data_IF_218889981562
#
_entry.id   IF_218889981562
#
_cell.length_a   1.000
_cell.length_b   1.000
_cell.length_c   1.000
_cell.angle_alpha   90.00
_cell.angle_beta   90.00
_cell.angle_gamma   90.00
#
_symmetry.space_group_name_H-M   'P 1'
#
loop_
_entity.id
_entity.type
_entity.pdbx_description
1 polymer ?
#
# COMPACT_ATOMS: atom_id res chain seq x y z
N UNK A 1 -14.02 -4.81 4.58
CA UNK A 1 -13.40 -5.77 4.79
C UNK A 1 -12.10 -5.02 5.47
N UNK A 2 -11.21 -5.12 6.20
CA UNK A 2 -9.94 -4.68 6.62
C UNK A 2 -8.84 -5.51 5.56
N UNK A 3 -8.37 -4.17 5.26
CA UNK A 3 -6.85 -4.27 3.98
C UNK A 3 -5.80 -5.40 4.53
N UNK A 4 -5.62 -5.49 5.37
CA UNK A 4 -4.96 -6.68 6.13
C UNK A 4 -5.29 -8.35 5.50
N UNK A 5 -6.79 -8.60 5.52
CA UNK A 5 -7.61 -9.53 5.34
C UNK A 5 -7.86 -9.46 3.68
N UNK A 6 -8.03 -8.33 3.14
CA UNK A 6 -8.08 -8.66 1.55
C UNK A 6 -6.52 -8.93 1.21
N UNK A 7 -5.69 -8.36 1.56
CA UNK A 7 -3.92 -8.70 1.28
C UNK A 7 -4.03 -10.35 1.26
N UNK A 8 -4.16 -10.54 2.48
CA UNK A 8 -3.73 -12.01 2.86
C UNK A 8 -5.02 -13.12 1.97
N UNK A 9 -6.19 -12.93 2.07
CA UNK A 9 -7.28 -13.34 0.71
C UNK A 9 -6.73 -13.89 -0.21
N UNK A 10 -5.22 -12.90 -0.93
CA UNK A 10 -4.52 -12.87 -2.16
C UNK A 10 -3.85 -13.82 -2.59
N UNK A 11 -3.27 -13.93 -1.07
CA UNK A 11 -2.13 -14.85 -1.55
C UNK A 11 -0.43 -13.86 -0.46
N UNK A 12 -1.20 -12.89 0.01
CA UNK A 12 0.06 -11.96 0.79
C UNK A 12 0.22 -12.34 2.37
N UNK A 13 1.53 -13.12 3.00
CA UNK A 13 1.65 -12.73 4.51
C UNK A 13 2.18 -11.16 4.39
N UNK A 14 1.20 -10.54 5.81
CA UNK A 14 1.13 -9.06 5.61
C UNK A 14 2.44 -8.81 7.08
N UNK A 15 3.17 -8.24 6.64
CA UNK A 15 3.86 -7.27 7.84
C UNK A 15 3.26 -6.20 8.08
N UNK A 16 3.34 -6.29 10.05
CA UNK A 16 2.74 -5.10 10.57
C UNK A 16 3.61 -4.62 11.88
N UNK A 17 3.98 -3.36 11.82
CA UNK A 17 4.76 -2.39 12.99
C UNK A 17 3.85 -2.95 14.31
N UNK A 18 2.86 -2.73 14.25
CA UNK A 18 2.21 -3.07 15.46
C UNK A 18 2.20 -4.26 16.21
N UNK A 19 2.70 -5.30 15.85
CA UNK A 19 2.58 -7.01 15.46
C UNK A 19 4.80 -7.34 15.54
N UNK A 20 5.04 -6.35 15.27
CA UNK A 20 6.66 -6.68 15.19
C UNK A 20 7.35 -6.39 17.04
N UNK A 21 8.03 -7.82 17.02
CA UNK A 21 8.30 -7.97 18.76
C UNK A 21 9.71 -7.41 18.84
N UNK A 22 10.52 -7.47 17.60
CA UNK A 22 11.77 -6.28 17.28
C UNK A 22 11.61 -4.88 17.61
N UNK A 23 10.38 -4.16 17.74
CA UNK A 23 10.16 -2.90 17.46
C UNK A 23 10.21 -2.90 19.02
N UNK A 24 11.14 -1.68 19.83
CA UNK A 24 11.33 -0.79 21.02
C UNK A 24 9.51 0.08 21.48
N UNK A 25 9.86 -0.15 22.81
CA UNK A 25 8.42 0.14 23.37
C UNK A 25 8.05 1.34 22.93
N UNK A 26 9.16 1.94 22.74
CA UNK A 26 8.88 3.79 22.15
C UNK A 26 9.66 3.71 20.78
N UNK A 27 9.40 4.71 20.34
CA UNK A 27 9.96 5.32 18.82
C UNK A 27 11.18 5.91 18.74
N UNK A 28 12.05 5.33 18.48
CA UNK A 28 13.67 5.94 18.58
C UNK A 28 14.37 5.40 17.04
N UNK A 29 15.73 5.98 17.01
CA UNK A 29 16.68 5.62 15.70
C UNK A 29 16.34 3.64 15.16
N UNK A 30 16.45 3.19 16.70
CA UNK A 30 16.64 1.23 16.32
C UNK A 30 14.76 1.04 15.52
N UNK A 31 14.18 1.90 16.09
CA UNK A 31 12.75 1.57 15.20
C UNK A 31 12.93 2.42 13.66
N UNK A 32 13.23 3.45 13.51
CA UNK A 32 13.61 3.73 11.60
C UNK A 32 14.95 2.74 11.30
N UNK A 33 15.75 2.29 11.91
CA UNK A 33 16.34 1.09 11.25
C UNK A 33 16.10 -0.33 10.66
N UNK A 34 15.04 -0.97 11.92
CA UNK A 34 13.92 -2.11 11.58
C UNK A 34 13.04 -1.92 10.97
N UNK A 35 12.68 -0.66 10.63
CA UNK A 35 11.38 -0.51 9.62
C UNK A 35 12.20 -0.34 7.92
N UNK A 36 13.27 0.30 8.02
CA UNK A 36 14.28 0.53 6.71
C UNK A 36 14.32 -1.05 6.43
N UNK A 37 15.01 -2.13 6.91
CA UNK A 37 15.30 -3.38 6.73
C UNK A 37 13.83 -3.87 6.43
N UNK A 38 12.73 -3.82 6.81
CA UNK A 38 11.70 -4.16 6.51
C UNK A 38 11.19 -4.03 5.73
N UNK A 39 11.30 -3.00 5.46
CA UNK A 39 10.62 -2.21 3.62
C UNK A 39 11.36 -3.27 2.65
N UNK A 40 12.78 -3.17 3.37
CA UNK A 40 14.11 -4.06 1.86
C UNK A 40 13.79 -5.15 2.21
N UNK A 41 12.90 -6.16 3.01
CA UNK A 41 13.05 -7.16 2.69
C UNK A 41 11.54 -7.94 2.36
N UNK A 42 10.52 -6.81 2.18
CA UNK A 42 9.24 -6.87 1.61
C UNK A 42 9.18 -7.26 0.27
N UNK A 43 8.21 -7.69 -0.48
CA UNK A 43 8.25 -7.53 -1.91
C UNK A 43 7.49 -6.26 -2.38
N UNK A 44 6.45 -5.80 -1.62
CA UNK A 44 5.54 -5.09 -1.91
C UNK A 44 5.38 -3.73 -0.38
N UNK A 45 4.99 -3.33 -1.00
CA UNK A 45 4.51 -1.88 -0.09
C UNK A 45 3.39 -1.48 -0.94
N UNK A 46 2.16 -2.02 1.03
CA UNK A 46 0.92 -0.67 0.42
C UNK A 46 0.81 0.19 1.63
N UNK A 47 0.79 1.25 1.05
CA UNK A 47 0.53 2.49 1.99
C UNK A 47 -1.11 2.67 2.45
N UNK A 48 -2.01 1.68 3.43
CA UNK A 48 -3.06 2.20 4.01
C UNK A 48 -3.38 3.70 3.96
N UNK A 49 -4.32 4.40 3.12
CA UNK A 49 -4.64 5.74 3.04
C UNK A 49 -6.14 5.89 3.92
N UNK A 50 -5.57 6.50 5.34
CA UNK A 50 -6.54 6.99 5.93
C UNK A 50 -6.42 8.56 6.42
N UNK A 51 -7.42 9.02 6.79
CA UNK A 51 -7.11 10.75 7.31
C UNK A 51 -6.05 10.75 8.22
N UNK A 52 -5.85 10.16 9.19
CA UNK A 52 -4.51 9.56 10.15
C UNK A 52 -3.66 9.47 9.52
N UNK A 53 -3.41 8.78 8.88
CA UNK A 53 -2.13 8.40 7.10
C UNK A 53 -1.57 9.99 6.98
N UNK A 54 -2.76 10.86 6.97
CA UNK A 54 -2.23 12.16 6.74
C UNK A 54 -1.27 13.15 7.24
N UNK A 55 -1.79 12.77 9.03
CA UNK A 55 -0.97 13.54 10.06
C UNK A 55 0.41 12.65 10.03
N UNK A 56 0.41 11.47 9.97
CA UNK A 56 1.63 11.21 10.64
C UNK A 56 2.83 11.52 9.37
N UNK A 57 3.87 11.98 10.35
CA UNK A 57 5.48 12.33 10.18
C UNK A 57 6.14 11.13 9.57
N UNK A 58 5.66 9.39 9.90
CA UNK A 58 6.43 8.75 9.96
C UNK A 58 5.58 7.90 7.97
N UNK A 59 4.34 8.19 7.62
CA UNK A 59 3.91 7.84 6.60
C UNK A 59 4.60 8.20 5.17
N UNK A 60 5.02 9.39 5.20
CA UNK A 60 5.72 9.89 3.81
C UNK A 60 7.32 9.55 3.90
N UNK A 61 7.75 9.53 5.52
CA UNK A 61 9.24 8.73 5.19
C UNK A 61 9.65 7.43 4.67
N UNK A 62 8.42 6.50 5.35
CA UNK A 62 8.62 5.11 5.21
C UNK A 62 8.05 4.96 3.48
N UNK A 63 6.99 5.54 2.94
CA UNK A 63 6.79 5.63 1.24
C UNK A 63 7.99 6.17 0.82
N UNK A 64 8.99 7.11 1.25
CA UNK A 64 9.90 7.76 0.30
C UNK A 64 10.90 6.88 0.28
N UNK A 65 11.35 6.05 1.26
CA UNK A 65 11.87 4.99 1.38
C UNK A 65 11.77 3.10 0.84
N UNK A 66 10.60 3.60 0.74
CA UNK A 66 10.17 2.05 0.09
C UNK A 66 10.22 3.05 -1.95
N UNK A 67 10.05 4.13 -2.03
CA UNK A 67 9.81 4.64 -3.41
C UNK A 67 11.22 4.03 -3.86
N UNK A 68 12.12 4.86 -2.89
CA UNK A 68 13.99 4.71 -3.91
C UNK A 68 14.27 3.10 -3.56
N UNK A 69 13.78 2.03 -2.90
CA UNK A 69 14.23 0.94 -2.65
C UNK A 69 13.36 -0.25 -3.95
N UNK A 70 12.43 -0.05 -4.03
CA UNK A 70 11.14 -1.24 -4.58
C UNK A 70 10.91 -0.73 -6.01
N UNK A 71 10.71 0.77 -6.23
CA UNK A 71 10.25 1.29 -7.93
C UNK A 71 8.53 1.24 -7.43
N UNK A 72 8.06 2.20 -8.21
CA UNK A 72 6.73 2.26 -8.28
C UNK A 72 5.43 1.40 -8.54
N UNK A 73 5.62 0.40 -9.46
CA UNK A 73 5.45 -0.63 -9.56
C UNK A 73 5.25 -2.19 -8.69
N UNK A 74 5.71 -1.67 -7.54
CA UNK A 74 5.96 -2.58 -6.57
C UNK A 74 5.18 -1.74 -5.28
N UNK A 75 4.49 -0.67 -5.36
CA UNK A 75 3.70 0.38 -4.45
C UNK A 75 2.53 0.82 -5.03
N UNK A 76 1.70 0.15 -3.80
CA UNK A 76 0.25 0.74 -4.16
C UNK A 76 -0.55 1.45 -2.69
N UNK A 77 -1.73 2.10 -2.68
CA UNK A 77 -1.79 2.99 -2.27
C UNK A 77 -3.23 2.40 -1.68
N UNK A 78 -3.72 1.75 -0.71
CA UNK A 78 -5.12 1.19 -0.35
C UNK A 78 -5.85 2.27 0.66
N UNK A 79 -7.02 2.60 -0.28
CA UNK A 79 -7.96 3.92 -0.02
C UNK A 79 -8.89 2.71 1.02
N UNK A 80 -8.76 3.71 2.81
CA UNK A 80 -9.82 2.83 3.93
C UNK A 80 -11.16 3.67 3.91
N UNK A 81 -11.68 4.48 2.77
CA UNK A 81 -12.44 4.65 2.69
C UNK A 81 -13.46 4.32 1.16
N UNK A 82 -14.43 3.85 1.31
CA UNK A 82 -15.20 3.20 0.28
C UNK A 82 -15.40 3.78 -1.23
N UNK A 83 -15.10 4.81 -0.82
CA UNK A 83 -15.65 6.43 -2.31
C UNK A 83 -14.65 6.06 -3.11
N UNK A 84 -15.15 5.29 -4.22
CA UNK A 84 -14.08 5.46 -5.48
C UNK A 84 -13.64 6.86 -6.12
N UNK A 85 -14.40 7.63 -5.57
CA UNK A 85 -14.45 9.25 -5.89
C UNK A 85 -14.16 9.93 -4.67
N UNK A 86 -13.49 10.22 -3.84
CA UNK A 86 -12.46 10.81 -2.66
C UNK A 86 -11.17 10.91 -3.21
N UNK A 87 -11.46 12.33 -4.00
CA UNK A 87 -10.34 12.92 -4.26
C UNK A 87 -9.74 13.73 -3.38
N UNK A 88 -10.33 13.93 -1.91
CA UNK A 88 -9.37 14.34 -0.72
C UNK A 88 -7.77 13.39 -0.73
N UNK A 89 -7.79 12.83 -1.49
CA UNK A 89 -6.19 12.55 -1.76
C UNK A 89 -5.31 13.30 -2.21
N UNK A 90 -6.01 13.78 -3.57
CA UNK A 90 -5.28 14.79 -4.25
C UNK A 90 -4.58 16.00 -3.79
N UNK A 91 -4.56 16.33 -2.30
CA UNK A 91 -4.21 17.20 -2.01
C UNK A 91 -2.39 16.78 -1.33
N UNK A 92 -2.35 15.53 -2.18
CA UNK A 92 -0.67 14.80 -1.61
C UNK A 92 -0.09 15.25 -3.05
N UNK A 93 0.28 15.36 -3.76
CA UNK A 93 0.04 15.71 -5.57
C UNK A 93 0.95 14.63 -5.77
N UNK A 94 1.83 14.31 -4.86
CA UNK A 94 3.21 13.04 -5.31
C UNK A 94 2.33 11.63 -5.09
N UNK A 95 1.38 11.59 -3.98
CA UNK A 95 0.36 10.45 -4.13
C UNK A 95 0.02 9.92 -5.25
N UNK A 96 -0.45 11.23 -6.49
CA UNK A 96 -0.69 10.30 -7.58
C UNK A 96 0.23 9.68 -8.65
N UNK A 97 1.74 9.25 -8.26
CA UNK A 97 2.40 8.64 -8.93
C UNK A 97 2.27 6.96 -8.67
N UNK A 98 1.07 6.36 -7.44
CA UNK A 98 1.24 5.19 -7.44
C UNK A 98 0.31 4.70 -7.65
N UNK A 99 0.22 3.07 -8.12
CA UNK A 99 -0.81 2.89 -8.05
C UNK A 99 -1.87 2.40 -6.71
N UNK A 100 -3.16 2.27 -7.54
CA UNK A 100 -4.30 1.80 -6.44
C UNK A 100 -4.83 0.62 -6.06
N UNK A 101 -5.44 -0.21 -5.29
CA UNK A 101 -6.09 -1.32 -4.98
C UNK A 101 -7.42 -0.57 -5.04
N UNK A 102 -8.36 -1.33 -5.45
CA UNK A 102 -9.56 -0.99 -5.60
C UNK A 102 -10.68 -2.13 -6.12
N UNK A 103 -11.49 -2.67 -6.08
CA UNK A 103 -12.80 -3.04 -5.76
C UNK A 103 -13.50 -2.95 -7.39
N UNK A 104 -13.64 -3.33 -8.23
CA UNK A 104 -14.19 -3.53 -9.48
C UNK A 104 -14.22 -4.28 -10.48
N UNK A 105 -14.92 -3.79 -11.64
CA UNK A 105 -15.03 -4.82 -12.58
C UNK A 105 -13.94 -4.26 -13.94
N UNK A 106 -13.09 -5.41 -14.20
CA UNK A 106 -12.03 -5.82 -14.87
C UNK A 106 -12.51 -6.30 -16.12
N UNK A 107 -12.02 -5.75 -17.36
CA UNK A 107 -12.40 -6.59 -18.86
C UNK A 107 -11.84 -8.24 -18.62
N UNK A 108 -12.67 -9.18 -19.35
CA UNK A 108 -12.28 -10.21 -18.85
C UNK A 108 -12.69 -10.98 -17.49
N UNK A 109 -13.17 -10.21 -17.20
CA UNK A 109 -13.40 -11.22 -15.75
C UNK A 109 -15.13 -11.09 -15.74
N UNK A 110 -16.13 -12.04 -15.35
CA UNK A 110 -17.52 -12.08 -15.30
C UNK A 110 -18.20 -11.46 -14.25
N UNK A 111 -16.86 -11.54 -12.47
CA UNK A 111 -17.26 -10.90 -11.56
C UNK A 111 -16.14 -9.86 -10.91
N UNK A 112 -16.59 -8.97 -10.40
CA UNK A 112 -15.90 -7.19 -9.79
C UNK A 112 -14.90 -8.29 -8.61
N UNK A 113 -13.99 -8.07 -8.95
CA UNK A 113 -12.66 -8.57 -7.66
C UNK A 113 -11.74 -6.74 -7.18
N UNK A 114 -10.80 -7.49 -6.35
CA UNK A 114 -9.69 -6.89 -6.31
C UNK A 114 -8.49 -7.00 -7.36
N UNK A 115 -8.43 -5.51 -7.23
CA UNK A 115 -7.29 -5.16 -8.58
C UNK A 115 -6.31 -3.86 -8.42
N UNK A 116 -5.05 -4.14 -9.02
CA UNK A 116 -4.24 -2.79 -8.96
C UNK A 116 -3.90 -1.93 -10.35
N UNK A 117 -5.00 -0.92 -9.96
CA UNK A 117 -5.52 0.07 -11.54
C UNK A 117 -4.04 1.30 -11.26
N UNK A 118 -3.12 0.79 -12.27
CA UNK A 118 -2.48 1.94 -12.96
C UNK A 118 -3.24 2.85 -13.41
N UNK A 119 -3.41 4.17 -12.97
CA UNK A 119 -4.40 5.49 -13.31
C UNK A 119 -3.62 6.23 -14.82
N UNK A 120 -2.18 6.32 -14.44
CA UNK A 120 -1.47 7.07 -15.84
C UNK A 120 -1.45 6.57 -16.99
N UNK A 121 -1.60 4.75 -17.01
CA UNK A 121 -1.90 4.06 -18.08
C UNK A 121 -3.08 3.48 -18.34
N UNK A 122 -3.73 3.86 -17.44
CA UNK A 122 -5.33 3.08 -17.69
C UNK A 122 -5.59 1.52 -17.35
N UNK A 123 -4.55 1.33 -16.64
CA UNK A 123 -4.04 -0.62 -17.09
C UNK A 123 -4.41 -0.83 -15.56
N UNK A 124 -5.06 -2.43 -15.42
CA UNK A 124 -5.35 -2.57 -13.83
C UNK A 124 -4.56 -4.54 -13.89
N UNK A 125 -4.64 -4.83 -13.16
CA UNK A 125 -4.19 -6.04 -12.74
C UNK A 125 -4.70 -7.06 -11.56
N UNK A 126 -5.19 -8.15 -11.81
CA UNK A 126 -5.54 -8.52 -10.25
C UNK A 126 -4.48 -8.72 -9.19
N UNK A 127 -5.25 -8.52 -8.03
CA UNK A 127 -4.50 -8.15 -6.78
C UNK A 127 -3.73 -9.36 -6.25
N UNK A 128 -4.14 -10.42 -6.79
CA UNK A 128 -2.94 -11.62 -6.10
C UNK A 128 -2.19 -11.66 -7.35
N UNK A 129 -2.21 -11.59 -8.66
CA UNK A 129 -1.17 -11.18 -9.57
C UNK A 129 -0.09 -9.99 -9.43
N UNK A 130 -0.46 -9.15 -8.87
CA UNK A 130 0.26 -8.05 -8.53
C UNK A 130 0.99 -8.28 -7.23
N UNK A 131 0.72 -8.80 -6.25
CA UNK A 131 1.34 -9.47 -4.98
C UNK A 131 2.06 -10.75 -5.58
N UNK A 132 2.00 -11.36 -6.20
CA UNK A 132 2.54 -12.34 -6.45
C UNK A 132 3.84 -12.31 -7.42
N UNK A 133 3.78 -11.02 -8.65
CA UNK A 133 4.74 -10.85 -9.68
C UNK A 133 6.30 -9.65 -8.66
#
# INVERSE_FOLDING_TARGET
MGAIRVLENHGATVYIDKKDPELPPYTSEQTALTLKRRIEQTRKFVLLATENSKESKWVPWELGIADGKKGLSRIALFPAVNERYDNSWTTWEYMGLYHRIVWGDLEGYEKRLWMVLDETRNTAIPLSRWLNG
#
